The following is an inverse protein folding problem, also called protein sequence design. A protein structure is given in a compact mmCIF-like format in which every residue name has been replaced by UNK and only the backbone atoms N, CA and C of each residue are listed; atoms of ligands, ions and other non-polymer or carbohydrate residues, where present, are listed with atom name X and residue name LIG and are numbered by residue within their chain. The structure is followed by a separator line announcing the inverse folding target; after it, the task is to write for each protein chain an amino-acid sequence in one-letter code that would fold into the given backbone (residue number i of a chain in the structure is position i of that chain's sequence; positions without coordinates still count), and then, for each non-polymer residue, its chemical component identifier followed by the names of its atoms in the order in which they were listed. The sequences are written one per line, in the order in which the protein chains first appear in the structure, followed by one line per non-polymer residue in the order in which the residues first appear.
data_IF_487264229707
#
_entry.id   IF_487264229707
#
_cell.length_a   1.000
_cell.length_b   1.000
_cell.length_c   1.000
_cell.angle_alpha   90.00
_cell.angle_beta   90.00
_cell.angle_gamma   90.00
#
_symmetry.space_group_name_H-M   'P 1'
#
loop_
_entity.id
_entity.type
_entity.pdbx_description
1 polymer ?
#
# COMPACT_ATOMS: atom_id res chain seq x y z
N UNK A 1 -16.37 -7.83 1.05
CA UNK A 1 -16.06 -6.08 0.82
C UNK A 1 -15.27 -5.89 1.70
N UNK A 2 -13.96 -4.87 1.40
CA UNK A 2 -13.42 -4.72 2.47
C UNK A 2 -13.93 -3.69 3.55
N UNK A 3 -12.84 -3.73 4.79
CA UNK A 3 -13.48 -2.94 5.77
C UNK A 3 -12.62 -2.04 5.91
N UNK A 4 -12.97 -0.46 6.55
CA UNK A 4 -12.24 0.62 6.25
C UNK A 4 -11.90 0.78 7.71
N UNK A 5 -11.28 1.14 8.85
CA UNK A 5 -11.16 1.52 9.96
C UNK A 5 -10.42 2.45 10.24
N UNK A 6 -10.87 3.62 10.81
CA UNK A 6 -10.07 5.23 11.22
C UNK A 6 -9.66 5.19 12.88
N UNK A 7 -8.56 5.82 12.86
CA UNK A 7 -7.90 5.50 14.17
C UNK A 7 -7.41 7.20 14.13
N UNK A 8 -6.93 7.93 15.46
CA UNK A 8 -6.76 9.37 15.30
C UNK A 8 -5.43 8.98 16.95
N UNK A 9 -4.38 8.46 16.14
CA UNK A 9 -3.18 8.44 17.17
C UNK A 9 -1.83 8.34 16.54
N UNK A 10 -1.01 9.31 17.50
CA UNK A 10 0.29 9.50 17.45
C UNK A 10 1.28 8.23 17.70
N UNK A 11 0.80 7.51 18.89
CA UNK A 11 0.94 6.13 19.38
C UNK A 11 2.08 5.51 18.40
N UNK A 12 3.94 5.34 18.49
CA UNK A 12 4.08 4.37 17.73
C UNK A 12 4.05 3.05 18.72
N UNK A 13 4.12 3.34 19.87
CA UNK A 13 3.65 1.46 19.89
C UNK A 13 2.36 1.05 19.23
N UNK A 14 1.21 1.82 19.64
CA UNK A 14 0.33 1.17 18.33
C UNK A 14 0.86 0.75 16.94
N UNK A 15 1.78 1.86 16.07
CA UNK A 15 2.49 1.24 15.13
C UNK A 15 3.40 0.42 15.09
N UNK A 16 3.78 0.07 16.06
CA UNK A 16 4.61 -1.11 16.11
C UNK A 16 3.41 -2.52 16.17
N UNK A 17 2.75 -2.52 16.92
CA UNK A 17 1.42 -3.21 17.41
C UNK A 17 0.69 -4.18 16.23
N UNK A 18 0.13 -2.54 15.64
CA UNK A 18 -0.38 -2.97 14.55
C UNK A 18 0.56 -3.61 13.02
N UNK A 19 1.92 -2.92 13.07
CA UNK A 19 2.71 -4.03 12.27
C UNK A 19 3.06 -5.66 12.61
N UNK A 20 3.06 -5.81 13.74
CA UNK A 20 3.43 -7.04 14.34
C UNK A 20 1.67 -7.96 13.67
N UNK A 21 1.04 -7.43 14.23
CA UNK A 21 -0.15 -8.08 13.45
C UNK A 21 -0.45 -8.57 11.91
N UNK A 22 0.26 -6.93 11.41
CA UNK A 22 -0.12 -7.20 10.16
C UNK A 22 0.73 -8.45 9.76
N UNK A 23 1.86 -8.50 10.06
CA UNK A 23 2.75 -9.79 10.00
C UNK A 23 1.79 -11.33 9.86
N UNK A 24 0.73 -10.89 10.88
CA UNK A 24 0.41 -12.81 10.63
C UNK A 24 -0.17 -13.16 9.26
N UNK A 25 -0.67 -12.06 8.58
CA UNK A 25 -1.27 -12.31 6.83
C UNK A 25 0.06 -12.40 5.77
N UNK A 26 -0.73 -13.57 4.89
CA UNK A 26 -0.03 -13.67 4.06
C UNK A 26 0.28 -12.52 3.09
N UNK A 27 0.01 -11.54 2.88
CA UNK A 27 -0.06 -10.10 2.28
C UNK A 27 -0.85 -8.94 3.17
N UNK A 28 0.19 -8.17 2.84
CA UNK A 28 0.01 -7.25 4.03
C UNK A 28 0.81 -5.66 3.69
N UNK A 29 0.14 -4.10 3.31
CA UNK A 29 1.16 -3.35 2.60
C UNK A 29 0.81 -2.32 4.26
N UNK A 30 2.23 -1.71 4.61
CA UNK A 30 2.41 -0.86 5.69
C UNK A 30 3.14 0.42 5.52
N UNK A 31 2.78 1.00 5.17
CA UNK A 31 2.72 2.91 4.68
C UNK A 31 2.92 3.08 5.67
N UNK A 32 3.98 3.77 6.21
CA UNK A 32 4.89 5.04 7.70
C UNK A 32 5.18 5.70 6.82
N UNK A 33 4.49 7.47 7.79
CA UNK A 33 5.32 8.54 7.18
C UNK A 33 6.90 8.43 8.06
N UNK A 34 6.90 7.83 9.06
CA UNK A 34 8.58 7.85 9.67
C UNK A 34 8.84 8.97 10.30
N UNK A 35 7.76 9.28 10.99
CA UNK A 35 7.87 10.80 11.41
C UNK A 35 8.18 12.17 11.06
N UNK A 36 7.99 12.05 9.57
CA UNK A 36 8.84 13.17 8.78
C UNK A 36 8.20 14.15 9.22
N UNK A 37 8.50 15.43 9.84
CA UNK A 37 8.09 16.67 10.61
C UNK A 37 8.59 17.69 9.36
N UNK A 38 8.72 18.01 8.33
CA UNK A 38 9.11 18.75 7.45
C UNK A 38 7.91 19.40 7.03
N UNK A 39 7.75 21.02 6.84
CA UNK A 39 6.75 22.05 7.06
C UNK A 39 5.48 21.48 6.09
N UNK A 40 5.56 20.78 4.79
CA UNK A 40 4.64 20.95 3.89
C UNK A 40 3.64 19.79 4.20
N UNK A 41 3.02 19.89 5.69
CA UNK A 41 2.31 18.71 6.23
C UNK A 41 0.36 19.33 5.44
N UNK A 42 -0.10 19.89 4.67
CA UNK A 42 -1.35 20.44 4.47
C UNK A 42 -1.49 19.04 3.52
N UNK A 43 -0.61 18.22 2.78
CA UNK A 43 -1.30 17.19 1.56
C UNK A 43 -1.48 15.97 2.54
N UNK A 44 -0.31 16.22 3.82
CA UNK A 44 -0.58 14.80 4.39
C UNK A 44 -1.64 14.55 5.19
N UNK A 45 -2.72 13.65 5.23
CA UNK A 45 -3.72 13.28 6.09
C UNK A 45 -3.37 11.93 7.13
N UNK A 46 -2.42 11.29 6.61
CA UNK A 46 -2.29 10.24 7.30
C UNK A 46 -0.85 9.87 7.84
N UNK A 47 -0.66 9.60 8.77
CA UNK A 47 0.44 9.13 9.55
C UNK A 47 0.81 7.62 8.87
N UNK A 48 -0.06 6.53 9.21
CA UNK A 48 -0.08 5.16 8.80
C UNK A 48 -1.07 5.27 8.10
N UNK A 49 -0.88 4.02 6.87
CA UNK A 49 -1.96 3.41 6.33
C UNK A 49 -1.31 1.92 6.58
N UNK A 50 -2.45 0.55 6.93
CA UNK A 50 -2.21 -0.72 6.66
C UNK A 50 -3.41 -1.15 6.41
N UNK A 51 -2.71 -2.34 5.12
CA UNK A 51 -3.86 -3.25 4.58
C UNK A 51 -3.33 -4.87 4.58
N UNK A 52 -4.42 -5.89 4.90
CA UNK A 52 -4.09 -7.12 5.01
C UNK A 52 -4.95 -7.51 4.17
N UNK A 53 -4.43 -8.74 4.21
CA UNK A 53 -5.47 -9.42 3.16
C UNK A 53 -4.89 -11.00 3.58
N UNK A 54 -6.25 -11.87 3.53
CA UNK A 54 -5.91 -13.33 3.91
C UNK A 54 -6.51 -13.72 2.41
N UNK A 55 -5.72 -14.67 1.67
CA UNK A 55 -6.16 -15.01 0.30
C UNK A 55 -5.13 -14.61 -0.86
N UNK A 56 -5.64 -14.98 -1.80
CA UNK A 56 -4.81 -14.53 -3.19
C UNK A 56 -4.58 -13.31 -3.86
N UNK A 57 -3.40 -12.75 -4.42
CA UNK A 57 -3.40 -11.66 -4.60
C UNK A 57 -3.21 -11.59 -6.17
N UNK A 58 -3.21 -10.54 -6.83
CA UNK A 58 -2.83 -10.46 -8.31
C UNK A 58 -1.11 -10.60 -8.62
N UNK A 59 -0.82 -11.79 -9.15
CA UNK A 59 0.88 -11.97 -9.13
C UNK A 59 0.68 -11.24 -10.59
N UNK A 60 1.59 -11.12 -11.29
CA UNK A 60 2.20 -10.71 -13.42
C UNK A 60 3.82 -10.48 -12.88
N UNK A 61 4.20 -10.87 -13.90
CA UNK A 61 5.18 -10.09 -14.71
C UNK A 61 4.84 -9.88 -16.08
N UNK A 62 6.21 -8.53 -15.86
CA UNK A 62 6.17 -7.58 -17.46
C UNK A 62 5.21 -8.34 -18.81
N UNK A 63 4.63 -7.91 -19.14
CA UNK A 63 4.02 -8.35 -20.96
C UNK A 63 2.22 -7.81 -20.89
N UNK A 64 1.61 -7.86 -19.76
CA UNK A 64 0.36 -7.76 -19.60
C UNK A 64 0.04 -7.39 -18.42
N UNK A 65 0.31 -7.01 -17.20
CA UNK A 65 0.71 -6.49 -16.04
C UNK A 65 -0.53 -5.47 -16.01
N UNK A 66 -0.52 -3.97 -16.26
CA UNK A 66 -1.26 -3.25 -16.53
C UNK A 66 -2.72 -3.44 -16.98
N UNK A 67 -2.53 -4.59 -17.68
CA UNK A 67 -4.22 -4.93 -18.35
C UNK A 67 -4.48 -5.74 -17.33
N UNK A 68 -3.77 -6.89 -16.92
CA UNK A 68 -4.44 -7.91 -15.78
C UNK A 68 -4.59 -6.47 -14.17
N UNK A 69 -3.78 -5.33 -14.05
CA UNK A 69 -4.55 -4.97 -13.27
C UNK A 69 -5.53 -3.82 -13.17
N UNK A 70 -5.61 -3.95 -14.40
CA UNK A 70 -7.15 -2.51 -14.81
C UNK A 70 -8.22 -4.05 -14.85
N UNK A 71 -8.05 -5.30 -15.34
CA UNK A 71 -9.19 -6.01 -15.39
C UNK A 71 -9.64 -6.00 -13.61
N UNK A 72 -8.51 -6.74 -13.05
CA UNK A 72 -8.71 -7.08 -11.37
C UNK A 72 -9.14 -5.75 -10.50
N UNK A 73 -9.07 -4.37 -10.92
CA UNK A 73 -9.33 -3.58 -10.42
C UNK A 73 -10.98 -2.96 -10.58
N UNK A 74 -11.37 -3.16 -12.31
CA UNK A 74 -12.67 -3.18 -12.42
C UNK A 74 -13.29 -4.34 -11.68
N UNK A 75 -13.32 -5.61 -11.65
CA UNK A 75 -13.75 -6.72 -10.78
C UNK A 75 -13.97 -6.37 -9.35
N UNK A 76 -13.18 -6.01 -8.76
CA UNK A 76 -13.24 -5.35 -7.12
C UNK A 76 -13.83 -4.58 -7.21
N UNK A 77 -13.52 -3.16 -7.99
CA UNK A 77 -14.25 -1.97 -7.25
C UNK A 77 -14.01 -1.53 -6.33
N UNK A 78 -12.46 -1.66 -5.46
CA UNK A 78 -12.35 -1.43 -4.00
C UNK A 78 -10.61 -0.78 -4.39
N UNK A 79 -10.29 -0.43 -2.93
CA UNK A 79 -8.69 0.46 -3.10
C UNK A 79 -7.91 -0.92 -2.92
N UNK A 80 -6.78 -1.09 -3.79
CA UNK A 80 -6.02 -1.70 -4.31
C UNK A 80 -4.70 -1.71 -3.52
N UNK A 81 -3.78 -2.49 -2.82
CA UNK A 81 -2.75 -2.27 -2.35
C UNK A 81 -1.55 -2.89 -2.68
N UNK A 82 -0.45 -3.11 -2.99
CA UNK A 82 0.56 -3.39 -3.92
C UNK A 82 1.81 -2.98 -3.93
N UNK A 83 2.53 -3.47 -5.00
CA UNK A 83 4.03 -2.90 -5.64
C UNK A 83 3.55 -3.33 -7.08
N UNK A 84 4.43 -2.20 -7.60
CA UNK A 84 5.06 -1.63 -9.37
C UNK A 84 6.66 -2.14 -8.80
N UNK A 85 6.73 -3.26 -9.53
CA UNK A 85 8.45 -3.61 -9.85
C UNK A 85 9.30 -2.91 -11.53
N UNK A 86 10.33 -3.06 -11.27
CA UNK A 86 11.19 -2.11 -12.51
C UNK A 86 10.61 -2.15 -13.41
N UNK A 87 11.04 -3.85 -14.11
CA UNK A 87 10.74 -4.04 -15.29
C UNK A 87 9.25 -3.89 -16.03
N UNK A 88 8.41 -3.36 -15.37
CA UNK A 88 7.13 -2.93 -16.15
C UNK A 88 6.90 -1.96 -16.60
N UNK A 89 8.57 -1.17 -16.59
CA UNK A 89 8.66 -0.14 -17.85
C UNK A 89 8.39 -0.98 -18.94
N UNK A 90 9.11 -1.72 -19.63
CA UNK A 90 8.98 -2.84 -20.30
C UNK A 90 7.74 -2.59 -21.30
N UNK A 91 6.14 -2.37 -20.38
CA UNK A 91 5.35 -2.53 -21.26
C UNK A 91 4.93 -0.94 -21.49
N UNK A 92 5.43 0.11 -21.43
CA UNK A 92 5.29 1.34 -21.44
C UNK A 92 6.50 1.94 -22.35
N UNK A 93 7.33 1.38 -22.50
CA UNK A 93 8.71 1.80 -23.80
C UNK A 93 9.28 0.66 -23.97
N UNK A 94 10.15 0.79 -25.31
CA UNK A 94 10.84 -0.05 -26.06
C UNK A 94 12.01 -0.57 -25.43
N UNK A 95 12.08 -0.66 -24.26
CA UNK A 95 12.90 -1.04 -23.58
C UNK A 95 13.15 -2.66 -22.79
N UNK A 96 14.00 -3.10 -22.48
CA UNK A 96 14.53 -4.21 -22.16
C UNK A 96 15.55 -4.38 -21.13
N UNK A 97 15.08 -4.63 -19.89
CA UNK A 97 16.14 -5.34 -18.82
C UNK A 97 16.87 -6.27 -19.66
N UNK A 98 18.63 -6.37 -19.10
CA UNK A 98 19.20 -7.16 -18.87
C UNK A 98 20.19 -7.64 -17.71
N UNK A 99 19.16 -7.18 -16.53
CA UNK A 99 20.00 -7.55 -15.47
C UNK A 99 19.30 -8.36 -14.93
N UNK A 100 20.11 -9.42 -14.04
CA UNK A 100 20.21 -10.23 -13.15
C UNK A 100 18.99 -10.45 -12.01
N UNK A 101 17.59 -10.71 -12.28
CA UNK A 101 16.57 -11.27 -11.15
C UNK A 101 17.15 -12.29 -10.15
N UNK A 102 18.04 -11.67 -9.56
CA UNK A 102 18.28 -12.63 -8.35
C UNK A 102 17.25 -12.66 -6.85
N UNK A 103 16.40 -12.09 -6.96
CA UNK A 103 14.98 -12.19 -6.12
C UNK A 103 13.66 -12.78 -6.05
N UNK A 104 13.53 -12.97 -7.59
CA UNK A 104 12.32 -13.73 -8.43
C UNK A 104 11.10 -13.18 -7.64
N UNK A 105 11.01 -12.03 -7.58
CA UNK A 105 9.76 -11.09 -7.38
C UNK A 105 9.20 -10.95 -8.32
N UNK A 106 7.55 -10.55 -8.35
CA UNK A 106 6.83 -10.83 -9.01
C UNK A 106 6.78 -9.09 -10.07
N UNK A 107 7.03 -8.51 -11.30
CA UNK A 107 6.78 -7.45 -11.81
C UNK A 107 5.66 -6.56 -11.29
N UNK A 108 4.60 -7.14 -10.55
CA UNK A 108 3.25 -6.74 -10.20
C UNK A 108 2.73 -7.66 -9.26
N UNK A 109 1.97 -7.10 -7.62
CA UNK A 109 1.57 -7.46 -6.58
C UNK A 109 0.93 -6.72 -6.40
N UNK A 110 -0.33 -7.03 -6.68
CA UNK A 110 -1.68 -6.36 -5.61
C UNK A 110 -3.05 -6.84 -5.39
N UNK A 111 -3.40 -6.63 -4.30
CA UNK A 111 -4.92 -6.99 -3.26
C UNK A 111 -5.89 -5.77 -2.68
N UNK A 112 -6.93 -6.50 -3.01
CA UNK A 112 -7.97 -6.06 -2.29
C UNK A 112 -7.62 -6.74 -0.81
N UNK A 113 -7.81 -5.41 0.25
CA UNK A 113 -7.52 -5.92 1.74
C UNK A 113 -8.77 -6.26 2.31
N UNK A 114 -9.07 -7.32 3.41
CA UNK A 114 -9.93 -7.70 3.69
C UNK A 114 -10.37 -6.30 4.93
N UNK A 115 -9.19 -6.00 5.78
CA UNK A 115 -9.07 -4.97 6.54
C UNK A 115 -7.79 -3.38 6.07
N UNK A 116 -8.11 -2.50 5.88
CA UNK A 116 -7.17 -1.78 6.02
C UNK A 116 -7.73 -0.37 7.66
N UNK A 117 -6.66 -0.05 7.76
CA UNK A 117 -6.50 0.83 9.42
C UNK A 117 -5.56 2.15 8.61
N UNK A 118 -6.35 3.15 8.57
CA UNK A 118 -6.24 4.74 8.65
C UNK A 118 -6.19 5.72 9.64
N UNK A 119 -4.29 5.60 10.14
CA UNK A 119 -4.12 6.42 11.33
C UNK A 119 -3.84 7.80 10.83
N UNK A 120 -4.87 8.79 11.71
CA UNK A 120 -4.64 10.29 10.87
C UNK A 120 -3.69 10.73 11.55
N UNK A 121 -2.93 12.03 11.40
CA UNK A 121 -2.17 12.97 11.56
C UNK A 121 -2.77 13.82 12.36
N UNK A 122 -2.72 14.26 14.03
CA UNK A 122 -3.84 14.61 14.56
C UNK A 122 -2.87 16.06 14.44
N UNK A 123 -4.29 16.83 13.53
CA UNK A 123 -4.05 18.43 13.38
C UNK A 123 -4.36 19.11 14.57
N UNK A 124 -3.60 20.13 15.10
CA UNK A 124 -3.84 20.77 16.07
C UNK A 124 -5.58 21.44 15.24
N UNK A 125 -6.27 21.57 16.65
CA UNK A 125 -7.77 22.05 16.08
C UNK A 125 -7.15 23.71 16.79
N UNK A 126 -6.40 24.50 16.16
CA UNK A 126 -6.89 26.08 16.23
C UNK A 126 -8.31 26.03 16.19
N UNK A 127 -9.06 26.28 18.12
CA UNK A 127 -10.13 27.03 17.87
C UNK A 127 -9.75 28.73 18.49
N UNK A 128 -10.67 29.45 17.63
CA UNK A 128 -10.39 30.77 17.75
C UNK A 128 -11.66 30.84 18.93
N UNK A 129 -11.54 30.83 20.14
CA UNK A 129 -12.24 31.31 21.02
C UNK A 129 -12.58 32.96 21.20
#
# INVERSE_FOLDING_TARGET
MMQKLRFETKSNDFKRKLLYWCSGFPFYAFIDRNSYNKLNTFLIQYDVIAAVKSGNCLLCNSSNAFRNLKEYQNAENNWLFGIFGYDLKNELEQLHSNHFDGIGFHDLQFSVPIWSFWCQAIRSKFSFS
#
